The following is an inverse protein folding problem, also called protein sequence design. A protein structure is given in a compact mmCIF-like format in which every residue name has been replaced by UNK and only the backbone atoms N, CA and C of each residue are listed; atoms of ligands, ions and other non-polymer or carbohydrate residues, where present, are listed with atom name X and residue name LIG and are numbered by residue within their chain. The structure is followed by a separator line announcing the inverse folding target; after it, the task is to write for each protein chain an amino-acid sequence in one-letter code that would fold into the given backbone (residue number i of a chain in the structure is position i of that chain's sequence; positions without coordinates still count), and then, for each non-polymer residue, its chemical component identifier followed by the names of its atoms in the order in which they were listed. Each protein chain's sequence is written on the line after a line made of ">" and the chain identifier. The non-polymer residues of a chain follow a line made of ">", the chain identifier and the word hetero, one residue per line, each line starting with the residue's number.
data_IF_049882384040
#
_entry.id   IF_049882384040
#
_cell.length_a   1.000
_cell.length_b   1.000
_cell.length_c   1.000
_cell.angle_alpha   90.00
_cell.angle_beta   90.00
_cell.angle_gamma   90.00
#
_symmetry.space_group_name_H-M   'P 1'
#
loop_
_entity.id
_entity.type
_entity.pdbx_description
1 polymer ?
#
# COMPACT_ATOMS: atom_id res chain seq x y z
N UNK A 1 -32.27 -12.88 11.65
CA UNK A 1 -31.20 -12.09 10.38
C UNK A 1 -29.83 -12.83 10.73
N UNK A 2 -28.92 -13.22 10.07
CA UNK A 2 -27.67 -13.49 9.52
C UNK A 2 -26.98 -12.29 9.24
N UNK A 3 -26.07 -11.45 10.13
CA UNK A 3 -25.34 -10.41 10.25
C UNK A 3 -24.87 -10.53 8.42
N UNK A 4 -24.50 -9.56 7.75
CA UNK A 4 -24.19 -9.12 6.69
C UNK A 4 -22.62 -9.69 6.27
N UNK A 5 -22.36 -10.05 5.40
CA UNK A 5 -20.53 -10.69 5.01
C UNK A 5 -20.27 -9.98 3.99
N UNK A 6 -19.11 -9.55 3.82
CA UNK A 6 -18.53 -8.88 2.51
C UNK A 6 -17.44 -9.76 2.25
N UNK A 7 -16.85 -10.11 1.13
CA UNK A 7 -15.89 -10.69 0.67
C UNK A 7 -14.11 -9.98 0.31
N UNK A 8 -13.57 -10.40 0.59
CA UNK A 8 -11.91 -9.71 -0.19
C UNK A 8 -10.99 -10.00 -0.57
N UNK A 9 -10.12 -9.86 -1.14
CA UNK A 9 -8.95 -10.18 -2.04
C UNK A 9 -8.18 -9.24 -1.65
N UNK A 10 -6.76 -9.60 -1.37
CA UNK A 10 -5.63 -8.48 -1.36
C UNK A 10 -4.85 -9.62 -2.27
N UNK A 11 -4.91 -8.86 -3.54
CA UNK A 11 -3.67 -9.65 -4.50
C UNK A 11 -2.48 -8.78 -4.16
N UNK A 12 -1.70 -9.77 -3.83
CA UNK A 12 0.01 -9.43 -3.91
C UNK A 12 0.90 -10.49 -4.88
N UNK A 13 1.92 -9.74 -5.46
CA UNK A 13 2.86 -10.26 -6.54
C UNK A 13 3.44 -11.50 -6.05
N UNK A 14 3.26 -11.65 -4.96
CA UNK A 14 3.85 -13.08 -4.25
C UNK A 14 2.57 -14.02 -3.83
N UNK A 15 1.97 -13.39 -3.26
CA UNK A 15 0.70 -14.26 -2.24
C UNK A 15 -0.30 -13.59 -2.65
N UNK A 16 -1.68 -14.20 -2.40
CA UNK A 16 -2.91 -13.52 -2.66
C UNK A 16 -3.70 -14.12 -1.16
N UNK A 17 -4.58 -12.76 -0.46
CA UNK A 17 -5.00 -13.36 0.46
C UNK A 17 -6.78 -13.59 0.25
N UNK A 18 -7.54 -14.22 0.64
CA UNK A 18 -8.97 -13.79 0.18
C UNK A 18 -9.58 -14.43 1.85
N UNK A 19 -10.50 -13.50 2.11
CA UNK A 19 -11.45 -13.09 3.34
C UNK A 19 -12.70 -13.02 2.87
N UNK A 20 -13.83 -13.39 4.12
CA UNK A 20 -14.94 -13.43 4.26
C UNK A 20 -14.76 -12.32 5.82
N UNK A 21 -15.50 -11.50 5.89
CA UNK A 21 -15.68 -10.90 7.06
C UNK A 21 -17.01 -9.82 7.14
N UNK A 22 -17.06 -9.04 8.32
CA UNK A 22 -18.39 -8.16 8.61
C UNK A 22 -17.56 -6.35 8.25
N UNK A 23 -19.18 -5.79 8.71
CA UNK A 23 -18.62 -4.62 8.39
C UNK A 23 -17.94 -3.49 9.23
N UNK A 24 -17.66 -4.43 10.55
CA UNK A 24 -16.92 -3.89 11.71
C UNK A 24 -15.51 -4.17 11.47
N UNK A 25 -15.13 -4.91 10.51
CA UNK A 25 -13.61 -5.77 10.24
C UNK A 25 -13.50 -6.88 11.02
N UNK A 26 -14.62 -7.53 11.55
CA UNK A 26 -14.21 -8.75 12.02
C UNK A 26 -14.28 -10.30 10.97
N UNK A 27 -12.54 -10.78 10.97
CA UNK A 27 -12.95 -11.66 10.04
C UNK A 27 -13.72 -12.63 10.54
N UNK A 28 -14.45 -13.53 9.60
CA UNK A 28 -15.16 -14.86 9.44
C UNK A 28 -14.08 -16.00 9.34
N UNK A 29 -13.37 -16.38 8.09
CA UNK A 29 -12.62 -16.99 7.56
C UNK A 29 -11.54 -16.22 6.31
N UNK A 30 -10.38 -16.71 6.38
CA UNK A 30 -9.38 -16.20 5.71
C UNK A 30 -8.37 -17.77 5.17
N UNK A 31 -8.07 -17.05 3.68
CA UNK A 31 -7.11 -18.26 3.37
C UNK A 31 -5.86 -17.55 2.52
N UNK A 32 -4.56 -17.88 2.63
CA UNK A 32 -3.58 -17.93 2.14
C UNK A 32 -2.94 -18.65 1.21
N UNK A 33 -2.33 -18.48 -0.09
CA UNK A 33 -1.51 -18.68 -0.96
C UNK A 33 -0.72 -18.12 -2.25
N UNK A 34 0.05 -18.79 -2.76
CA UNK A 34 0.58 -18.49 -3.87
C UNK A 34 0.17 -17.69 -5.07
N UNK A 35 0.64 -16.85 -5.52
CA UNK A 35 0.69 -16.00 -6.15
C UNK A 35 0.89 -16.57 -7.62
N UNK A 36 0.25 -17.43 -8.71
CA UNK A 36 0.93 -18.14 -9.89
C UNK A 36 0.54 -17.42 -10.82
N UNK A 37 0.06 -18.05 -12.33
CA UNK A 37 -0.82 -17.32 -13.40
C UNK A 37 -2.22 -17.11 -13.17
N UNK A 38 -2.30 -16.32 -13.54
CA UNK A 38 -3.92 -15.17 -13.39
C UNK A 38 -5.11 -16.23 -13.77
N UNK A 39 -4.83 -17.41 -14.25
CA UNK A 39 -5.47 -18.27 -14.64
C UNK A 39 -6.22 -19.63 -12.98
N UNK A 40 -5.01 -19.72 -12.59
CA UNK A 40 -5.05 -20.77 -11.61
C UNK A 40 -4.89 -20.08 -10.35
N UNK A 41 -4.80 -18.67 -10.25
CA UNK A 41 -4.49 -18.03 -9.10
C UNK A 41 -6.35 -17.46 -8.68
N UNK A 42 -6.75 -16.81 -9.79
CA UNK A 42 -8.26 -16.10 -9.69
C UNK A 42 -9.44 -17.77 -9.75
N UNK A 43 -9.13 -18.48 -10.16
CA UNK A 43 -9.83 -19.79 -10.03
C UNK A 43 -9.61 -20.27 -8.52
N UNK A 44 -8.60 -19.92 -8.15
CA UNK A 44 -8.02 -20.46 -6.45
C UNK A 44 -8.82 -19.62 -5.51
N UNK A 45 -9.03 -18.34 -5.67
CA UNK A 45 -9.77 -17.72 -5.16
C UNK A 45 -11.44 -17.33 -5.37
N UNK A 46 -11.96 -17.73 -6.49
CA UNK A 46 -13.47 -18.36 -6.77
C UNK A 46 -13.41 -19.42 -5.90
N UNK A 47 -12.63 -20.52 -6.12
CA UNK A 47 -13.30 -21.67 -5.48
C UNK A 47 -13.47 -21.54 -3.85
N UNK A 48 -12.79 -20.70 -2.81
CA UNK A 48 -12.58 -20.24 -2.16
C UNK A 48 -14.12 -19.42 -1.34
N UNK A 49 -14.38 -18.29 -2.61
CA UNK A 49 -15.55 -17.51 -1.90
C UNK A 49 -16.96 -18.59 -2.73
N UNK A 50 -17.12 -19.83 -3.38
CA UNK A 50 -18.21 -20.32 -3.63
C UNK A 50 -18.58 -21.03 -2.37
N UNK A 51 -16.49 -21.89 -1.73
CA UNK A 51 -17.07 -22.69 -0.66
C UNK A 51 -17.42 -21.56 0.88
N UNK A 52 -16.75 -20.25 0.68
CA UNK A 52 -17.14 -19.33 2.05
C UNK A 52 -18.89 -19.39 1.62
N UNK A 53 -19.52 -19.02 1.18
CA UNK A 53 -20.86 -18.99 0.58
C UNK A 53 -21.61 -19.93 0.99
N UNK A 54 -21.16 -20.74 1.16
CA UNK A 54 -21.78 -21.87 1.41
C UNK A 54 -22.11 -22.00 2.56
N UNK A 55 -20.72 -21.71 3.87
CA UNK A 55 -20.92 -21.78 5.36
C UNK A 55 -21.57 -20.15 5.61
N UNK A 56 -20.98 -19.46 5.28
CA UNK A 56 -21.31 -18.13 5.88
C UNK A 56 -22.31 -16.91 4.87
N UNK A 57 -23.10 -18.16 4.07
CA UNK A 57 -24.12 -16.82 3.39
C UNK A 57 -23.48 -16.13 2.43
N UNK A 58 -24.16 -15.56 0.97
CA UNK A 58 -23.38 -15.03 -0.18
C UNK A 58 -23.60 -13.35 0.43
N UNK A 59 -22.00 -13.13 -0.12
CA UNK A 59 -21.00 -12.07 0.48
C UNK A 59 -22.15 -10.80 -0.28
N UNK A 60 -22.67 -9.37 0.20
CA UNK A 60 -22.87 -8.52 0.27
C UNK A 60 -22.43 -8.00 -1.18
N UNK A 61 -21.11 -7.52 -1.30
CA UNK A 61 -19.67 -7.36 -2.37
C UNK A 61 -18.73 -7.97 -1.98
N UNK A 62 -17.94 -7.95 -2.88
CA UNK A 62 -16.32 -8.08 -3.30
C UNK A 62 -15.03 -6.84 -3.19
N UNK A 63 -14.58 -6.65 -2.26
CA UNK A 63 -13.37 -5.89 -2.75
C UNK A 63 -12.22 -6.30 -3.14
N UNK A 64 -11.60 -5.54 -4.01
CA UNK A 64 -10.20 -6.62 -4.28
C UNK A 64 -8.93 -5.05 -4.43
N UNK A 65 -8.16 -5.43 -3.41
CA UNK A 65 -6.86 -4.44 -3.34
C UNK A 65 -5.89 -5.24 -3.98
N UNK A 66 -5.28 -4.48 -5.19
CA UNK A 66 -4.37 -5.68 -6.08
C UNK A 66 -3.46 -4.96 -6.18
N UNK A 67 -1.91 -5.12 -6.21
CA UNK A 67 -0.38 -4.34 -6.99
C UNK A 67 -0.96 -3.89 -8.14
N UNK A 68 -0.16 -3.16 -8.79
CA UNK A 68 -0.60 -2.11 -9.81
C UNK A 68 0.55 -2.46 -11.01
N UNK A 69 0.66 -1.57 -11.99
CA UNK A 69 -0.58 -0.37 -11.77
C UNK A 69 -1.97 -0.64 -12.37
N UNK A 70 -2.89 -0.11 -12.73
CA UNK A 70 -4.29 -0.96 -12.52
C UNK A 70 -4.79 0.25 -13.48
N UNK A 71 -6.34 -0.12 -14.16
CA UNK A 71 -6.99 0.38 -15.32
C UNK A 71 -7.94 0.58 -14.11
N UNK A 72 -8.60 1.89 -13.42
CA UNK A 72 -9.57 2.08 -12.33
C UNK A 72 -10.58 2.93 -12.61
N UNK A 73 -10.53 3.61 -13.88
CA UNK A 73 -11.54 4.47 -14.58
C UNK A 73 -12.73 3.37 -15.18
N UNK A 74 -13.65 3.28 -14.60
CA UNK A 74 -14.89 2.68 -14.96
C UNK A 74 -15.24 2.27 -16.41
N UNK A 75 -15.22 3.92 -16.92
CA UNK A 75 -15.04 3.76 -18.34
C UNK A 75 -14.19 3.62 -19.53
N UNK A 76 -13.53 3.35 -18.88
CA UNK A 76 -11.83 3.18 -19.85
C UNK A 76 -12.23 1.51 -20.50
N UNK A 77 -11.98 1.38 -21.78
CA UNK A 77 -11.76 -0.33 -22.23
C UNK A 77 -11.59 -1.19 -21.17
N UNK A 78 -10.12 -0.83 -20.39
CA UNK A 78 -9.24 -1.94 -19.84
C UNK A 78 -9.73 -1.66 -18.21
N UNK A 79 -10.81 -1.21 -17.92
CA UNK A 79 -11.32 -1.12 -16.82
C UNK A 79 -11.36 -2.44 -15.76
N UNK A 80 -10.58 -3.09 -14.89
CA UNK A 80 -10.45 -3.82 -14.13
C UNK A 80 -9.34 -4.85 -14.54
N UNK A 81 -8.43 -4.51 -14.98
CA UNK A 81 -6.88 -4.98 -15.82
C UNK A 81 -5.80 -4.65 -15.25
N UNK A 82 -4.93 -5.68 -14.79
CA UNK A 82 -3.66 -5.11 -14.16
C UNK A 82 -2.71 -4.37 -16.18
N UNK A 83 -2.21 -3.32 -15.92
CA UNK A 83 -1.78 -2.59 -16.95
C UNK A 83 -0.01 -3.09 -17.23
N UNK A 84 0.90 -2.58 -17.32
CA UNK A 84 2.11 -2.90 -17.92
C UNK A 84 2.95 -3.05 -16.41
N UNK A 85 2.78 -4.49 -15.69
CA UNK A 85 3.30 -4.80 -14.33
C UNK A 85 4.51 -5.39 -14.53
N UNK A 86 5.38 -5.99 -13.33
CA UNK A 86 6.62 -6.47 -13.79
C UNK A 86 5.98 -7.97 -13.52
N UNK A 87 5.13 -8.39 -12.88
CA UNK A 87 4.87 -9.79 -12.49
C UNK A 87 4.32 -10.16 -13.50
N UNK A 88 5.45 -11.39 -14.29
CA UNK A 88 5.38 -12.22 -15.79
C UNK A 88 4.44 -13.11 -15.61
N UNK A 89 3.45 -12.78 -17.16
CA UNK A 89 2.54 -13.19 -17.22
C UNK A 89 0.74 -12.38 -16.53
N UNK A 90 1.06 -11.74 -15.50
CA UNK A 90 -0.08 -10.85 -15.16
C UNK A 90 0.03 -9.49 -16.09
N UNK A 91 0.31 -9.30 -17.19
CA UNK A 91 -0.04 -8.09 -17.68
C UNK A 91 -1.55 -8.59 -18.23
N UNK A 92 -2.11 -7.28 -18.59
CA UNK A 92 -4.11 -7.46 -19.23
C UNK A 92 -4.57 -7.89 -18.00
N UNK A 93 -4.16 -9.01 -17.13
CA UNK A 93 -5.09 -9.64 -16.34
C UNK A 93 -6.15 -9.07 -15.81
N UNK A 94 -7.57 -9.90 -16.39
CA UNK A 94 -8.62 -8.89 -15.77
C UNK A 94 -9.44 -9.97 -14.11
N UNK A 95 -8.97 -8.75 -13.28
CA UNK A 95 -9.20 -8.98 -12.04
C UNK A 95 -10.91 -8.65 -11.61
N UNK A 96 -12.08 -8.38 -12.24
CA UNK A 96 -13.19 -8.18 -12.00
C UNK A 96 -13.88 -9.44 -12.96
N UNK A 97 -13.97 -10.16 -14.02
CA UNK A 97 -14.57 -11.15 -14.56
C UNK A 97 -14.75 -12.12 -14.19
N UNK A 98 -13.94 -13.14 -13.30
CA UNK A 98 -13.64 -13.90 -12.98
C UNK A 98 -14.41 -14.21 -11.87
N UNK A 99 -15.42 -13.28 -11.74
CA UNK A 99 -15.87 -13.11 -9.88
C UNK A 99 -17.64 -12.91 -10.22
N UNK A 100 -17.97 -12.10 -12.06
CA UNK A 100 -18.96 -11.22 -12.18
C UNK A 100 -19.99 -12.81 -12.19
N UNK A 101 -19.49 -14.38 -11.98
CA UNK A 101 -20.50 -15.06 -11.72
C UNK A 101 -21.63 -14.97 -9.66
N UNK A 102 -20.68 -13.95 -9.23
CA UNK A 102 -21.02 -14.01 -7.74
C UNK A 102 -22.45 -13.29 -7.74
N UNK A 103 -22.58 -12.66 -8.89
CA UNK A 103 -23.95 -11.70 -8.85
C UNK A 103 -23.83 -10.80 -7.90
N UNK A 104 -22.81 -10.19 -7.71
CA UNK A 104 -22.25 -9.26 -6.28
C UNK A 104 -21.74 -8.38 -6.91
N UNK A 105 -21.59 -6.67 -6.48
CA UNK A 105 -21.14 -5.62 -6.37
C UNK A 105 -19.52 -5.98 -6.34
N UNK A 106 -18.74 -5.40 -6.91
CA UNK A 106 -16.97 -5.29 -7.36
C UNK A 106 -16.48 -4.49 -7.06
N UNK A 107 -16.20 -4.04 -6.44
CA UNK A 107 -14.86 -2.85 -5.80
C UNK A 107 -13.49 -3.27 -6.12
N UNK A 108 -12.59 -2.53 -7.08
CA UNK A 108 -11.26 -2.88 -7.46
C UNK A 108 -10.87 -1.52 -6.83
N UNK A 109 -9.27 -1.46 -6.07
CA UNK A 109 -8.26 -0.51 -5.74
C UNK A 109 -6.75 -1.04 -5.87
N UNK A 110 -6.20 0.30 -5.58
CA UNK A 110 -4.80 -0.87 -5.57
C UNK A 110 -4.81 -1.38 -3.83
N UNK A 111 -3.60 -1.80 -3.83
CA UNK A 111 -3.14 -2.26 -1.91
C UNK A 111 -2.99 -1.92 -1.57
N UNK A 112 -1.97 -0.49 -1.61
CA UNK A 112 -1.96 0.78 -1.18
C UNK A 112 -3.12 2.05 -0.88
N UNK A 113 -4.32 1.67 -1.74
CA UNK A 113 -5.78 2.72 -1.29
C UNK A 113 -6.49 1.72 -0.39
N UNK A 114 -6.52 0.52 -0.85
CA UNK A 114 -7.17 0.00 0.35
C UNK A 114 -6.88 -0.46 2.32
N UNK A 115 -5.46 -0.52 1.92
CA UNK A 115 -4.61 0.09 3.71
C UNK A 115 -4.95 1.15 3.96
N UNK A 116 -5.04 2.29 3.56
CA UNK A 116 -5.23 3.65 3.32
C UNK A 116 -6.91 3.74 3.86
N UNK A 117 -7.60 3.37 3.11
CA UNK A 117 -9.13 2.96 3.23
C UNK A 117 -9.42 2.27 4.99
N UNK A 118 -8.37 1.27 5.01
CA UNK A 118 -8.65 0.54 6.21
C UNK A 118 -8.42 1.38 7.25
N UNK A 119 -7.13 1.62 6.98
CA UNK A 119 -6.52 2.65 8.63
C UNK A 119 -7.67 4.08 8.33
N UNK A 120 -8.31 4.49 7.43
CA UNK A 120 -9.24 5.35 7.80
C UNK A 120 -10.54 5.02 8.43
N UNK A 121 -10.62 4.11 8.05
CA UNK A 121 -12.24 3.16 8.95
C UNK A 121 -11.56 2.48 10.24
N UNK A 122 -11.05 1.74 10.49
CA UNK A 122 -10.63 0.69 11.64
C UNK A 122 -9.33 1.40 12.83
N UNK A 123 -8.37 2.18 11.76
CA UNK A 123 -7.14 2.01 12.13
C UNK A 123 -6.49 3.16 12.74
N UNK A 124 -4.77 3.46 12.59
CA UNK A 124 -4.67 4.89 12.88
C UNK A 124 -5.52 6.47 12.25
N UNK A 125 -6.52 5.92 11.26
CA UNK A 125 -6.67 6.94 10.39
C UNK A 125 -8.15 7.84 11.42
N UNK A 126 -8.91 7.86 12.79
CA UNK A 126 -9.37 8.02 13.47
C UNK A 126 -9.09 9.01 14.23
N UNK A 127 -9.75 10.02 15.02
CA UNK A 127 -9.75 10.69 16.08
C UNK A 127 -9.91 10.09 17.28
N UNK A 128 -9.58 10.33 18.81
CA UNK A 128 -9.92 9.65 20.23
C UNK A 128 -11.42 9.89 19.97
N UNK A 129 -12.15 10.86 19.83
CA UNK A 129 -13.69 10.43 19.56
C UNK A 129 -14.36 9.46 18.48
N UNK A 130 -13.55 8.45 18.00
CA UNK A 130 -14.29 7.35 16.87
C UNK A 130 -14.12 8.67 15.77
N UNK A 131 -13.96 10.09 15.49
CA UNK A 131 -14.61 9.93 13.72
C UNK A 131 -13.36 9.85 13.04
N UNK A 132 -13.49 9.51 11.53
CA UNK A 132 -12.29 9.81 10.90
C UNK A 132 -11.61 10.57 10.53
N UNK A 133 -10.71 10.68 10.04
CA UNK A 133 -9.81 11.73 9.44
C UNK A 133 -10.06 12.49 7.95
N UNK A 134 -10.27 13.45 7.77
CA UNK A 134 -10.71 13.55 6.43
C UNK A 134 -9.19 13.77 5.53
N UNK A 135 -8.20 13.71 5.41
CA UNK A 135 -7.32 13.26 5.12
C UNK A 135 -6.06 12.39 5.44
N UNK A 136 -5.65 11.27 5.32
CA UNK A 136 -5.19 10.64 5.68
C UNK A 136 -4.12 10.05 4.54
N UNK A 137 -3.25 9.56 4.60
CA UNK A 137 -1.89 8.85 3.83
C UNK A 137 -1.21 7.64 4.38
N UNK A 138 -1.32 6.50 3.50
CA UNK A 138 -0.65 5.44 3.90
C UNK A 138 0.45 4.97 3.11
N UNK A 139 1.55 4.93 3.62
CA UNK A 139 3.34 4.26 2.67
C UNK A 139 3.43 2.97 3.61
N UNK A 140 3.63 2.07 2.47
CA UNK A 140 3.80 0.95 2.09
C UNK A 140 5.65 1.17 2.20
N UNK A 141 6.11 0.80 3.04
CA UNK A 141 7.87 0.46 3.01
C UNK A 141 8.40 -1.01 2.49
N UNK A 142 8.28 -1.73 1.54
CA UNK A 142 8.62 -3.07 1.38
C UNK A 142 9.57 -3.88 0.51
N UNK A 143 8.80 -4.45 -0.75
CA UNK A 143 9.57 -4.77 -1.83
C UNK A 143 9.39 -3.84 -2.79
N UNK A 144 8.54 -2.77 -2.87
CA UNK A 144 8.60 -1.50 -3.45
C UNK A 144 7.89 -0.27 -2.09
N UNK A 145 7.42 0.72 -2.88
CA UNK A 145 7.24 1.55 -1.85
C UNK A 145 6.33 2.35 -2.60
N UNK A 146 4.95 2.29 -2.38
CA UNK A 146 3.53 2.54 -2.60
C UNK A 146 2.85 3.85 -2.06
N UNK A 147 1.94 4.06 -2.09
CA UNK A 147 1.17 5.68 -1.15
C UNK A 147 -0.71 5.37 -1.72
N UNK A 148 -0.94 4.91 -0.47
CA UNK A 148 -2.35 5.16 -0.57
C UNK A 148 -3.03 6.85 0.37
N UNK A 149 -3.93 7.30 -1.16
CA UNK A 149 -4.68 8.39 -0.05
C UNK A 149 -5.51 8.91 -0.10
N UNK A 150 -6.43 9.02 0.79
CA UNK A 150 -8.00 8.89 0.75
C UNK A 150 -8.27 10.52 1.45
N UNK A 151 -9.03 10.87 1.07
CA UNK A 151 -9.61 12.86 1.10
C UNK A 151 -11.37 11.99 1.28
N UNK A 152 -11.89 12.82 2.38
CA UNK A 152 -13.24 12.50 2.60
C UNK A 152 -13.81 11.04 2.42
N UNK A 153 -13.07 9.90 3.03
CA UNK A 153 -13.75 8.76 3.03
C UNK A 153 -13.41 8.38 1.89
N UNK A 154 -12.90 9.08 0.80
CA UNK A 154 -12.65 8.34 -0.68
C UNK A 154 -11.07 8.56 -1.15
N UNK A 155 -10.39 7.30 -1.93
CA UNK A 155 -9.42 7.19 -2.06
C UNK A 155 -9.29 8.01 -3.35
N UNK A 156 -7.84 8.77 -2.99
CA UNK A 156 -7.62 10.28 -4.34
C UNK A 156 -7.63 9.33 -5.33
N UNK A 157 -8.37 9.78 -6.92
CA UNK A 157 -8.06 9.19 -8.09
C UNK A 157 -7.81 10.55 -8.77
N UNK A 158 -6.79 10.42 -10.16
CA UNK A 158 -7.31 11.63 -11.10
C UNK A 158 -7.07 10.89 -12.73
N UNK A 159 -5.86 11.32 -13.31
CA UNK A 159 -5.38 10.35 -14.15
C UNK A 159 -5.19 9.29 -14.06
N UNK A 160 -4.80 8.48 -12.62
CA UNK A 160 -4.48 7.51 -12.22
C UNK A 160 -4.04 7.47 -10.95
N UNK A 161 -4.23 6.36 -10.29
CA UNK A 161 -3.85 6.30 -8.45
C UNK A 161 -2.55 7.17 -8.49
N UNK A 162 -1.85 7.55 -7.05
CA UNK A 162 -0.67 8.04 -7.14
C UNK A 162 0.39 6.86 -6.99
N UNK A 163 1.41 7.29 -7.41
CA UNK A 163 2.54 6.51 -7.56
C UNK A 163 3.97 7.43 -6.61
N UNK A 164 3.67 7.47 -5.38
CA UNK A 164 4.09 8.22 -4.54
C UNK A 164 6.09 7.40 -4.32
N UNK A 165 6.33 6.75 -4.50
CA UNK A 165 7.13 5.71 -4.37
C UNK A 165 8.13 6.13 -5.72
N UNK A 166 7.90 7.01 -6.66
CA UNK A 166 8.31 7.31 -8.24
C UNK A 166 8.98 8.55 -8.19
N UNK A 167 8.78 9.30 -6.95
CA UNK A 167 9.44 10.71 -7.02
C UNK A 167 11.07 10.60 -7.17
N UNK A 168 11.77 11.69 -7.16
CA UNK A 168 13.54 11.72 -7.52
C UNK A 168 13.80 12.38 -6.23
N UNK A 169 14.02 11.66 -5.13
CA UNK A 169 14.80 12.24 -3.86
C UNK A 169 16.05 13.38 -3.97
N UNK A 170 16.22 14.02 -3.27
CA UNK A 170 17.71 14.67 -3.25
C UNK A 170 18.53 13.45 -2.39
N UNK A 171 19.81 13.08 -3.08
CA UNK A 171 21.03 12.35 -2.90
C UNK A 171 21.04 12.38 -1.32
N UNK A 172 21.21 11.76 -0.81
CA UNK A 172 21.97 11.62 0.67
C UNK A 172 23.32 11.68 0.69
N UNK A 173 24.06 12.58 0.86
CA UNK A 173 25.79 13.05 0.86
C UNK A 173 26.55 11.42 0.84
N UNK A 174 25.84 10.41 1.56
CA UNK A 174 26.78 9.60 2.43
C UNK A 174 26.32 8.17 1.37
N UNK A 175 25.83 8.68 -0.02
CA UNK A 175 25.01 7.47 -0.70
C UNK A 175 24.94 7.85 -2.32
N UNK A 176 25.90 8.74 -2.86
CA UNK A 176 25.99 9.40 -4.02
C UNK A 176 26.90 7.74 -5.11
N UNK A 177 26.98 6.99 -4.23
CA UNK A 177 27.15 5.55 -4.62
C UNK A 177 27.01 4.83 -5.23
N UNK A 178 25.48 4.94 -4.82
CA UNK A 178 24.81 4.00 -5.04
C UNK A 178 23.68 4.43 -6.42
N UNK A 179 23.82 3.68 -7.30
CA UNK A 179 22.71 4.45 -8.49
C UNK A 179 21.69 3.77 -8.39
N UNK A 180 20.82 2.97 -7.39
CA UNK A 180 19.14 3.13 -6.84
C UNK A 180 19.06 1.42 -7.97
N UNK A 181 17.86 1.18 -7.86
CA UNK A 181 17.38 -0.55 -8.43
C UNK A 181 15.84 -0.36 -8.71
N UNK A 182 15.39 1.37 -9.39
CA UNK A 182 14.56 0.97 -9.74
C UNK A 182 14.50 0.49 -11.27
N UNK A 183 13.69 -0.30 -12.09
CA UNK A 183 13.95 -0.42 -13.75
C UNK A 183 13.57 0.54 -14.38
N UNK A 184 12.66 2.01 -13.80
CA UNK A 184 12.30 2.91 -14.73
C UNK A 184 12.85 3.82 -14.97
N UNK A 185 13.27 4.26 -13.51
CA UNK A 185 14.11 5.45 -12.88
C UNK A 185 15.45 5.49 -11.95
N UNK A 186 16.14 4.32 -11.80
CA UNK A 186 17.48 3.83 -11.15
C UNK A 186 16.62 4.31 -10.03
N UNK A 187 17.35 6.13 -9.39
CA UNK A 187 17.55 6.37 -8.38
C UNK A 187 15.83 7.27 -7.62
N UNK A 188 14.81 7.24 -7.90
CA UNK A 188 13.80 7.30 -8.03
C UNK A 188 13.35 6.37 -5.95
N UNK A 189 12.65 7.25 -5.12
CA UNK A 189 12.73 6.65 -4.05
C UNK A 189 12.72 5.33 -3.47
N UNK A 190 11.52 4.77 -4.78
CA UNK A 190 11.31 3.52 -4.14
C UNK A 190 12.97 2.85 -4.77
N UNK A 191 13.58 2.80 -5.66
CA UNK A 191 15.04 2.22 -6.36
C UNK A 191 16.37 2.35 -5.02
N UNK A 192 15.43 3.55 -4.19
CA UNK A 192 16.92 4.08 -3.24
C UNK A 192 16.53 3.50 -1.88
N UNK A 193 15.18 3.51 -1.27
CA UNK A 193 14.64 3.05 0.05
C UNK A 193 13.69 2.22 -0.20
N UNK A 194 13.50 1.30 -0.72
CA UNK A 194 13.26 -0.21 -0.65
C UNK A 194 13.57 -1.23 0.19
N UNK A 195 12.83 -2.36 0.24
CA UNK A 195 13.91 -3.73 1.17
C UNK A 195 15.19 -3.84 0.36
N UNK A 196 14.72 -4.09 -0.89
CA UNK A 196 15.62 -4.82 -1.93
C UNK A 196 17.27 -3.39 -2.46
N UNK A 197 17.06 -2.69 -2.36
CA UNK A 197 17.59 -1.26 -2.22
C UNK A 197 18.20 -1.61 -1.21
N UNK A 198 17.79 -1.53 0.41
CA UNK A 198 18.68 -1.78 1.57
C UNK A 198 20.23 -3.10 1.67
N UNK A 199 19.28 -4.12 1.37
CA UNK A 199 19.43 -5.03 1.13
C UNK A 199 21.00 -5.42 0.29
N UNK A 200 20.96 -4.69 -1.08
CA UNK A 200 21.48 -4.00 -2.05
C UNK A 200 22.91 -3.66 -1.64
N UNK A 201 22.83 -2.75 -0.65
CA UNK A 201 23.82 -1.98 -0.22
C UNK A 201 24.46 -2.49 1.11
N UNK A 202 23.72 -3.14 1.97
CA UNK A 202 24.58 -4.13 3.10
C UNK A 202 25.03 -5.37 2.64
N UNK A 203 24.69 -5.81 1.65
CA UNK A 203 24.81 -7.18 1.39
C UNK A 203 24.84 -8.34 1.76
N UNK A 204 23.58 -8.41 2.47
CA UNK A 204 23.32 -9.68 3.50
C UNK A 204 21.75 -8.88 3.48
N UNK A 205 20.42 -9.87 4.21
CA UNK A 205 19.39 -10.04 4.57
C UNK A 205 19.18 -8.57 5.45
N UNK A 206 18.16 -8.05 5.50
CA UNK A 206 17.82 -6.58 6.30
C UNK A 206 17.82 -7.04 7.57
N UNK A 207 16.70 -8.01 8.04
CA UNK A 207 17.29 -8.75 9.95
C UNK A 207 18.10 -8.68 10.21
N UNK A 208 19.12 -8.95 9.93
CA UNK A 208 20.87 -9.16 10.40
C UNK A 208 21.27 -7.71 10.37
N UNK A 209 20.68 -6.54 9.64
CA UNK A 209 21.60 -5.22 10.12
C UNK A 209 21.55 -4.86 11.19
N UNK A 210 22.21 -4.52 11.88
CA UNK A 210 22.65 -3.63 13.09
C UNK A 210 21.65 -2.41 13.22
N UNK A 211 21.02 -2.60 14.26
CA UNK A 211 20.01 -1.55 14.89
C UNK A 211 20.96 -0.15 14.65
N UNK A 212 22.40 -0.03 14.80
CA UNK A 212 23.06 1.51 14.80
C UNK A 212 24.24 1.27 13.77
N UNK A 213 23.48 0.96 12.52
CA UNK A 213 24.09 1.01 11.18
C UNK A 213 23.72 1.87 10.37
N UNK A 214 24.76 2.70 9.96
CA UNK A 214 24.66 4.16 9.44
C UNK A 214 23.30 4.15 8.23
N UNK A 215 23.26 2.95 7.71
CA UNK A 215 21.82 2.73 6.56
C UNK A 215 20.66 3.23 6.92
N UNK A 216 20.39 2.99 8.43
CA UNK A 216 19.02 4.08 8.80
C UNK A 216 19.00 5.61 8.62
N UNK A 217 20.16 5.99 8.80
CA UNK A 217 20.06 7.10 8.61
C UNK A 217 19.82 7.65 6.69
N UNK A 218 20.20 6.97 6.18
CA UNK A 218 20.29 7.64 5.04
C UNK A 218 18.18 6.59 4.67
N UNK A 219 17.86 6.00 4.84
CA UNK A 219 16.93 5.41 5.27
C UNK A 219 15.82 6.82 5.58
N UNK A 220 16.28 7.13 6.65
CA UNK A 220 15.49 7.98 7.75
C UNK A 220 15.54 9.01 6.12
N UNK A 221 16.41 9.44 6.10
CA UNK A 221 16.31 10.56 5.16
C UNK A 221 15.54 10.79 4.12
N UNK A 222 15.42 9.62 2.94
CA UNK A 222 14.94 9.36 2.04
C UNK A 222 13.36 9.39 2.33
N UNK A 223 12.69 8.63 3.48
CA UNK A 223 11.38 8.68 3.62
C UNK A 223 11.17 9.97 4.21
N UNK A 224 11.66 10.37 5.24
CA UNK A 224 11.86 11.80 5.59
C UNK A 224 11.57 13.17 4.59
N UNK A 225 12.01 12.92 3.22
CA UNK A 225 11.83 13.61 2.22
C UNK A 225 10.44 13.08 1.56
N UNK A 226 9.84 12.04 1.72
CA UNK A 226 8.70 12.02 1.69
C UNK A 226 7.27 12.46 2.04
N UNK A 227 8.11 11.96 3.14
CA UNK A 227 6.79 12.55 4.33
C UNK A 227 6.58 14.13 3.90
N UNK A 228 7.77 14.74 3.58
CA UNK A 228 8.07 16.42 4.03
C UNK A 228 6.94 16.41 2.84
N UNK A 229 7.09 15.93 1.18
CA UNK A 229 6.82 16.31 0.21
C UNK A 229 5.26 15.64 0.23
N UNK A 230 4.71 14.92 0.90
CA UNK A 230 3.06 14.77 0.88
C UNK A 230 2.54 15.67 2.12
N UNK A 231 3.21 16.24 3.02
CA UNK A 231 3.03 17.36 4.02
C UNK A 231 2.44 18.41 3.24
N UNK A 232 3.99 18.61 2.09
CA UNK A 232 3.49 20.46 1.37
C UNK A 232 2.21 20.49 0.28
N UNK A 233 2.12 19.07 -0.86
CA UNK A 233 1.17 18.55 -1.16
C UNK A 233 -0.20 18.17 -0.72
N UNK A 234 -0.29 17.57 0.13
CA UNK A 234 -1.70 17.17 0.40
C UNK A 234 -2.35 17.73 1.91
N UNK A 235 -1.16 17.84 2.60
CA UNK A 235 -1.48 18.42 3.84
C UNK A 235 -2.25 17.87 4.74
N UNK A 236 -1.99 16.17 5.02
CA UNK A 236 -2.86 15.39 5.51
C UNK A 236 -2.97 15.43 6.89
N UNK A 237 -3.81 14.88 7.45
CA UNK A 237 -3.87 15.27 8.72
C UNK A 237 -3.21 14.08 9.96
N UNK A 238 -2.58 12.62 9.03
CA UNK A 238 -1.26 12.00 9.39
C UNK A 238 -1.07 11.08 8.19
N UNK A 239 0.22 10.37 8.61
CA UNK A 239 0.80 9.98 7.39
C UNK A 239 1.10 8.57 8.57
N UNK A 240 0.73 7.16 7.64
CA UNK A 240 0.47 6.13 8.61
C UNK A 240 1.79 5.50 7.21
N UNK A 241 2.83 5.00 8.10
CA UNK A 241 4.13 4.03 8.00
C UNK A 241 3.79 2.67 7.94
N UNK A 242 3.96 2.01 7.16
CA UNK A 242 3.74 0.55 7.40
C UNK A 242 4.59 -0.47 6.20
N UNK A 243 4.42 -1.41 6.19
CA UNK A 243 5.23 -2.39 5.19
C UNK A 243 6.06 -2.83 6.22
N UNK A 244 7.19 -4.25 5.08
CA UNK A 244 8.24 -4.68 6.03
C UNK A 244 9.45 -3.90 6.48
N UNK A 245 9.62 -2.88 5.84
CA UNK A 245 11.30 -1.80 6.44
C UNK A 245 10.67 -1.17 7.65
N UNK A 246 9.12 -1.34 7.99
CA UNK A 246 8.80 -0.06 8.81
C UNK A 246 9.02 -0.73 9.85
N UNK A 247 8.69 -2.46 10.08
CA UNK A 247 9.15 -3.11 11.62
C UNK A 247 10.12 -2.98 12.11
N UNK A 248 11.00 -1.93 11.50
CA UNK A 248 12.16 -1.36 12.21
C UNK A 248 11.91 -0.07 13.06
N UNK A 249 11.03 -0.25 14.15
CA UNK A 249 10.48 0.05 15.42
C UNK A 249 11.45 1.97 14.83
N UNK A 250 12.78 1.99 15.31
CA UNK A 250 13.98 2.98 15.31
C UNK A 250 13.84 4.16 14.51
N UNK A 251 13.51 3.68 12.83
CA UNK A 251 13.06 4.55 11.96
C UNK A 251 12.01 5.60 12.21
N UNK A 252 11.01 5.27 13.12
CA UNK A 252 9.98 6.29 13.00
C UNK A 252 10.29 7.45 13.31
N UNK A 253 11.23 7.76 15.09
CA UNK A 253 11.70 8.80 15.67
C UNK A 253 12.71 9.58 14.61
N UNK A 254 13.67 8.85 13.65
CA UNK A 254 14.60 9.48 12.39
C UNK A 254 13.74 10.20 11.53
N UNK A 255 12.92 8.89 10.96
CA UNK A 255 11.86 9.78 9.92
C UNK A 255 11.35 11.34 10.54
N UNK A 256 10.61 10.73 11.50
CA UNK A 256 10.18 12.18 11.97
C UNK A 256 10.96 13.78 11.99
N UNK A 257 12.41 13.40 12.67
CA UNK A 257 13.42 14.13 12.64
C UNK A 257 13.59 14.73 10.91
N UNK A 258 13.96 13.85 10.21
CA UNK A 258 14.24 14.08 8.68
C UNK A 258 12.98 15.08 8.48
N UNK A 259 12.21 14.57 8.33
CA UNK A 259 11.21 15.55 7.88
C UNK A 259 10.34 16.76 8.31
N UNK A 260 11.27 16.77 9.60
CA UNK A 260 10.95 18.10 10.56
C UNK A 260 12.19 19.35 9.78
N UNK A 261 13.15 18.40 9.49
CA UNK A 261 14.41 19.01 9.03
C UNK A 261 13.77 19.52 7.31
N UNK A 262 13.27 18.66 6.89
CA UNK A 262 13.27 18.85 5.23
C UNK A 262 11.73 19.68 5.19
N UNK A 263 10.94 20.09 5.71
CA UNK A 263 10.24 21.14 6.27
C UNK A 263 10.59 22.56 6.31
N UNK A 264 11.71 22.97 7.44
CA UNK A 264 12.65 24.10 7.06
C UNK A 264 11.90 24.54 7.99
N UNK A 265 10.81 24.14 8.52
CA UNK A 265 10.10 25.43 9.65
C UNK A 265 8.76 25.61 9.24
N UNK A 266 8.76 25.94 7.89
CA UNK A 266 7.58 26.51 6.82
C UNK A 266 6.56 25.67 7.43
N UNK A 267 6.09 24.73 8.07
CA UNK A 267 5.12 24.11 8.44
C UNK A 267 5.20 24.60 9.80
N UNK A 268 4.60 25.25 10.94
CA UNK A 268 4.91 25.22 11.79
C UNK A 268 4.64 24.16 12.93
N UNK A 269 5.95 23.52 14.03
CA UNK A 269 6.28 22.81 14.32
C UNK A 269 4.87 21.54 15.21
N UNK A 270 4.22 22.25 15.83
CA UNK A 270 3.18 21.91 16.31
C UNK A 270 2.05 21.14 15.33
N UNK A 271 1.66 21.40 14.15
CA UNK A 271 0.95 21.40 13.31
C UNK A 271 1.90 19.83 12.74
N UNK A 272 2.80 19.38 12.92
CA UNK A 272 3.26 18.48 12.78
C UNK A 272 3.57 17.24 13.59
N UNK A 273 2.45 16.96 14.70
CA UNK A 273 2.99 16.33 15.93
C UNK A 273 2.91 14.76 15.42
N UNK A 274 4.17 14.46 16.11
CA UNK A 274 4.79 13.20 15.95
C UNK A 274 3.92 11.72 16.92
N UNK A 275 2.52 11.25 16.82
CA UNK A 275 2.27 10.31 17.63
C UNK A 275 2.93 9.39 17.43
#
# INVERSE_FOLDING_TARGET
>A
MTEPVYAAIEAGGTKFVCAIGTADGTLRERVRFATRDPDNTLAEARGFFEAAAQRHGTPQALGIASFGPLELDPNAPLYGRLLRTPKAGWHDADLIAPFAHLGIPVALDTDVNAAALAESTWGAGRRPDGTPLDTLVYVTVGTGIGGGVVVHGRTLRGMMHPELGHFCPRRHPDDLGFAGICPHHGDCLEGLANGPAIVARLGHELGSASPDHPIWDIEADYLGQLCALIALTLSPQRIVLGGGVMQHARLFPLIRARTQHWLGGYIARHQVETG
#
